data_IF_813661857270
#
_entry.id   IF_813661857270
#
_cell.length_a   1.000
_cell.length_b   1.000
_cell.length_c   1.000
_cell.angle_alpha   90.00
_cell.angle_beta   90.00
_cell.angle_gamma   90.00
#
_symmetry.space_group_name_H-M   'P 1'
#
loop_
_entity.id
_entity.type
_entity.pdbx_description
1 polymer ?
#
# COMPACT_ATOMS: atom_id res chain seq x y z
N UNK A 1 -45.97 25.62 11.36
CA UNK A 1 -45.42 23.74 11.61
C UNK A 1 -46.08 22.95 10.45
N UNK A 2 -45.49 22.66 10.09
CA UNK A 2 -45.19 20.77 9.47
C UNK A 2 -43.74 20.72 9.38
N UNK A 3 -43.72 19.54 10.01
CA UNK A 3 -42.44 18.67 9.64
C UNK A 3 -42.22 18.10 8.51
N UNK A 4 -41.29 18.31 8.33
CA UNK A 4 -40.72 17.33 6.97
C UNK A 4 -39.49 16.60 7.80
N UNK A 5 -39.94 15.44 7.70
CA UNK A 5 -39.51 13.97 7.86
C UNK A 5 -39.11 13.68 6.22
N UNK A 6 -37.96 12.75 6.26
CA UNK A 6 -36.79 12.07 5.09
C UNK A 6 -36.27 12.79 4.89
N UNK A 7 -34.65 12.35 4.06
CA UNK A 7 -34.54 10.84 4.13
C UNK A 7 -32.72 11.15 4.87
N UNK A 8 -32.13 10.38 5.24
CA UNK A 8 -30.80 9.32 5.50
C UNK A 8 -30.39 9.54 3.91
N UNK A 9 -29.03 10.14 3.53
CA UNK A 9 -27.80 9.77 3.09
C UNK A 9 -26.81 9.39 3.95
N UNK A 10 -27.06 7.89 4.24
CA UNK A 10 -25.96 7.37 4.58
C UNK A 10 -24.99 7.30 3.50
N UNK A 11 -23.79 8.00 3.22
CA UNK A 11 -22.48 8.35 2.41
C UNK A 11 -21.80 7.21 2.96
N UNK A 12 -21.81 5.65 2.71
CA UNK A 12 -21.14 4.45 2.95
C UNK A 12 -20.40 4.67 1.64
N UNK A 13 -19.66 5.64 1.64
CA UNK A 13 -17.98 5.14 1.35
C UNK A 13 -17.43 3.82 1.52
N UNK A 14 -17.79 3.48 0.42
CA UNK A 14 -16.84 1.51 0.33
C UNK A 14 -15.80 1.69 0.13
N UNK A 15 -14.92 1.67 1.48
CA UNK A 15 -14.01 1.30 1.66
C UNK A 15 -13.49 -0.10 0.80
N UNK A 16 -13.75 -0.18 -0.34
CA UNK A 16 -12.60 -1.08 -1.43
C UNK A 16 -10.93 -0.88 -1.02
N UNK A 17 -10.71 -1.59 -0.33
CA UNK A 17 -9.50 -2.18 0.06
C UNK A 17 -8.97 -2.69 -0.84
N UNK A 18 -8.90 -2.03 -2.06
CA UNK A 18 -8.65 -2.60 -3.16
C UNK A 18 -6.93 -2.57 -2.97
N UNK A 19 -6.09 -3.13 -3.96
CA UNK A 19 -4.63 -3.10 -3.93
C UNK A 19 -4.46 -1.69 -5.09
N UNK A 20 -4.45 -0.49 -4.47
CA UNK A 20 -4.81 1.15 -4.38
C UNK A 20 -2.66 0.90 -4.24
N UNK A 21 -2.10 1.92 -5.29
CA UNK A 21 -0.72 2.34 -5.21
C UNK A 21 -0.67 3.17 -3.56
N UNK A 22 0.46 2.87 -2.97
CA UNK A 22 0.62 2.93 -1.74
C UNK A 22 1.49 4.50 -1.63
N UNK A 23 1.66 4.65 -2.59
CA UNK A 23 2.24 5.79 -3.02
C UNK A 23 1.29 7.20 -3.16
N UNK A 24 0.37 7.19 -4.13
CA UNK A 24 -0.54 7.36 -4.38
C UNK A 24 -1.64 7.52 -3.01
N UNK A 25 -1.72 6.62 -2.25
CA UNK A 25 -2.84 6.64 -1.12
C UNK A 25 -2.08 7.67 -0.09
N UNK A 26 -0.95 7.65 0.20
CA UNK A 26 -0.32 8.64 1.10
C UNK A 26 0.60 9.54 0.24
N UNK A 27 0.14 9.96 -0.88
CA UNK A 27 0.71 11.32 -1.42
C UNK A 27 0.32 12.67 -0.75
N UNK A 28 1.21 13.58 -0.48
CA UNK A 28 1.20 15.13 0.01
C UNK A 28 1.31 16.01 -1.01
N UNK A 29 0.89 17.03 -1.61
CA UNK A 29 0.78 18.21 -2.34
C UNK A 29 -0.14 18.31 -3.52
N UNK A 30 0.38 19.08 -4.72
CA UNK A 30 -0.49 19.41 -5.49
C UNK A 30 -0.58 18.59 -6.71
N UNK A 31 -1.45 18.20 -7.22
CA UNK A 31 -2.12 17.57 -8.11
C UNK A 31 -2.08 17.97 -9.95
N UNK A 32 -1.74 17.62 -10.89
CA UNK A 32 -1.55 18.15 -12.31
C UNK A 32 -2.30 17.27 -13.06
N UNK A 33 -2.56 17.16 -13.96
CA UNK A 33 -2.88 16.45 -15.25
C UNK A 33 -1.89 14.95 -15.23
N UNK A 34 -2.77 14.53 -15.93
CA UNK A 34 -2.07 12.94 -16.03
C UNK A 34 -1.04 13.09 -17.08
N UNK A 35 -0.20 12.35 -16.76
CA UNK A 35 0.86 12.33 -18.00
C UNK A 35 1.59 11.01 -18.30
N UNK A 36 2.34 10.97 -19.57
CA UNK A 36 2.13 9.39 -20.01
C UNK A 36 3.06 8.67 -19.55
N UNK A 37 4.14 9.17 -19.39
CA UNK A 37 5.73 8.64 -18.55
C UNK A 37 6.47 9.63 -17.89
N UNK A 38 6.63 9.26 -16.49
CA UNK A 38 7.62 9.79 -15.30
C UNK A 38 8.64 9.10 -15.02
N UNK A 39 9.81 9.72 -15.41
CA UNK A 39 11.08 9.39 -15.23
C UNK A 39 11.34 9.16 -13.70
N UNK A 40 11.73 7.83 -13.10
CA UNK A 40 12.53 7.95 -12.24
C UNK A 40 14.36 8.24 -11.76
N UNK A 41 14.24 8.80 -11.29
CA UNK A 41 15.58 9.71 -10.72
C UNK A 41 16.36 8.59 -9.49
N UNK A 42 17.45 8.99 -9.40
CA UNK A 42 18.37 7.95 -8.51
C UNK A 42 18.39 9.34 -7.11
N UNK A 43 18.45 10.45 -7.66
CA UNK A 43 19.11 12.00 -6.56
C UNK A 43 18.19 12.48 -6.89
N UNK A 44 17.69 13.81 -6.02
CA UNK A 44 17.05 15.06 -6.59
C UNK A 44 17.76 15.92 -7.85
N UNK A 45 16.71 16.27 -8.92
CA UNK A 45 16.87 16.80 -9.97
C UNK A 45 17.30 18.13 -9.63
N UNK A 46 18.16 18.81 -10.49
CA UNK A 46 18.48 20.34 -10.82
C UNK A 46 17.63 20.94 -10.20
N UNK A 47 17.51 21.64 -8.71
CA UNK A 47 15.97 22.32 -8.58
C UNK A 47 15.88 24.09 -9.18
N UNK A 48 17.03 24.31 -9.96
CA UNK A 48 16.77 25.48 -11.01
C UNK A 48 15.38 25.02 -12.17
N UNK A 49 15.78 23.85 -12.65
CA UNK A 49 15.05 23.01 -13.75
C UNK A 49 13.84 22.40 -13.40
N UNK A 50 13.23 21.76 -12.09
CA UNK A 50 11.89 21.50 -11.73
C UNK A 50 11.60 22.20 -10.19
N UNK A 51 10.10 21.88 -10.12
CA UNK A 51 9.62 21.77 -8.62
C UNK A 51 9.45 20.82 -8.21
N UNK A 52 9.14 20.83 -6.93
CA UNK A 52 9.05 19.68 -6.27
C UNK A 52 7.27 20.12 -5.95
N UNK A 53 6.36 18.96 -6.42
CA UNK A 53 5.17 19.02 -6.37
C UNK A 53 4.46 18.69 -5.11
N UNK A 54 5.01 16.95 -4.55
CA UNK A 54 4.85 16.54 -3.54
C UNK A 54 5.81 15.94 -2.95
N UNK A 55 5.08 14.41 -2.10
CA UNK A 55 5.79 13.95 -1.35
C UNK A 55 4.87 12.83 -1.10
N UNK A 56 5.12 11.57 -0.61
CA UNK A 56 4.50 10.17 -0.38
C UNK A 56 5.59 9.64 0.62
N UNK A 57 5.27 9.00 2.05
CA UNK A 57 5.84 8.55 2.89
C UNK A 57 4.94 7.63 3.56
N UNK A 58 5.07 6.45 3.54
CA UNK A 58 4.37 5.30 4.72
C UNK A 58 5.40 4.33 4.84
N UNK A 59 4.66 3.11 5.99
CA UNK A 59 5.39 1.97 6.55
C UNK A 59 4.32 1.00 6.21
N UNK A 60 4.77 -0.31 5.57
CA UNK A 60 4.62 -1.50 5.53
C UNK A 60 5.48 -2.40 5.51
N UNK A 61 4.90 -3.73 5.85
CA UNK A 61 5.58 -4.99 5.44
C UNK A 61 5.50 -5.91 4.02
N UNK A 62 4.96 -5.11 3.46
CA UNK A 62 4.98 -5.54 1.96
C UNK A 62 5.99 -4.62 1.21
N UNK A 63 6.66 -5.95 0.59
CA UNK A 63 7.09 -5.38 -0.84
C UNK A 63 6.99 -4.56 -1.80
N UNK A 64 7.22 -2.82 -1.84
CA UNK A 64 6.59 -2.21 -2.91
C UNK A 64 7.49 -1.81 -4.37
N UNK A 65 7.11 -2.15 -5.50
CA UNK A 65 7.52 -1.97 -6.59
C UNK A 65 8.09 -1.06 -6.71
N UNK A 66 9.11 -0.45 -7.45
CA UNK A 66 9.60 0.87 -8.16
C UNK A 66 8.69 1.11 -8.96
N UNK A 67 7.71 0.47 -10.12
CA UNK A 67 6.98 0.88 -10.84
C UNK A 67 5.25 1.74 -10.45
N UNK A 68 5.41 0.88 -8.61
CA UNK A 68 4.19 1.84 -8.38
C UNK A 68 4.75 3.20 -8.16
N UNK A 69 5.95 3.31 -7.98
CA UNK A 69 6.11 4.95 -7.50
C UNK A 69 6.09 5.76 -8.84
N UNK A 70 6.26 5.29 -10.15
CA UNK A 70 6.12 5.74 -11.39
C UNK A 70 4.90 5.95 -11.94
N UNK A 71 4.28 5.15 -11.28
CA UNK A 71 2.71 5.12 -11.47
C UNK A 71 1.65 6.16 -10.98
N UNK A 72 2.35 6.00 -9.71
CA UNK A 72 1.47 7.38 -8.94
C UNK A 72 2.17 9.11 -9.31
N UNK A 73 3.29 9.08 -9.89
CA UNK A 73 3.69 10.11 -10.52
C UNK A 73 3.21 10.54 -11.80
N UNK A 74 3.10 9.30 -12.69
CA UNK A 74 2.01 9.77 -13.87
C UNK A 74 0.38 10.32 -13.35
N UNK A 75 0.11 9.69 -12.15
CA UNK A 75 -1.11 9.67 -11.80
C UNK A 75 -1.80 11.09 -11.77
N UNK A 76 -0.17 12.21 -10.76
CA UNK A 76 -0.23 13.16 -10.71
C UNK A 76 -0.06 14.31 -11.27
N UNK A 77 0.45 13.65 -12.21
CA UNK A 77 1.37 14.63 -13.45
C UNK A 77 2.86 15.31 -13.06
N UNK A 78 3.88 14.58 -12.32
CA UNK A 78 4.74 14.81 -11.73
C UNK A 78 5.92 13.99 -13.37
N UNK A 79 6.35 14.82 -13.44
CA UNK A 79 7.63 14.13 -14.81
C UNK A 79 8.73 13.34 -14.18
N UNK A 80 9.01 13.94 -12.82
CA UNK A 80 9.91 12.93 -12.00
C UNK A 80 9.91 12.30 -10.89
N UNK A 81 10.34 11.11 -10.55
CA UNK A 81 10.38 10.52 -9.08
C UNK A 81 11.31 10.44 -8.47
N UNK A 82 11.99 10.51 -7.32
CA UNK A 82 12.53 10.07 -6.59
C UNK A 82 11.90 9.16 -5.69
N UNK A 83 12.62 7.96 -5.21
CA UNK A 83 12.16 7.21 -4.02
C UNK A 83 13.26 6.31 -3.42
N UNK A 84 13.10 6.21 -2.24
CA UNK A 84 13.74 5.56 -1.18
C UNK A 84 13.09 4.47 -0.17
N UNK A 85 13.72 3.18 0.05
CA UNK A 85 13.39 2.84 1.02
C UNK A 85 13.91 2.31 2.20
N UNK A 86 14.34 2.66 3.38
CA UNK A 86 14.62 1.96 4.59
C UNK A 86 13.99 1.06 4.95
N UNK A 87 14.73 0.47 5.96
CA UNK A 87 14.58 -0.55 6.65
C UNK A 87 14.16 0.00 8.39
N UNK A 88 13.18 -0.43 8.87
CA UNK A 88 12.86 -0.18 10.30
C UNK A 88 12.86 -1.41 11.06
N UNK A 89 12.84 -2.18 11.17
CA UNK A 89 12.99 -3.66 12.26
C UNK A 89 11.96 -4.86 12.02
N UNK A 90 12.23 -5.98 12.63
CA UNK A 90 11.52 -6.67 11.94
C UNK A 90 10.43 -6.86 13.57
N UNK A 91 9.51 -7.34 12.79
CA UNK A 91 8.36 -7.74 13.87
C UNK A 91 7.98 -9.58 13.84
N UNK A 92 8.12 -10.35 15.02
CA UNK A 92 7.87 -11.49 15.54
C UNK A 92 6.20 -11.53 16.20
N UNK A 93 5.71 -12.72 15.52
CA UNK A 93 4.08 -12.06 16.05
C UNK A 93 3.68 -13.83 15.90
N UNK A 94 3.33 -14.51 17.29
CA UNK A 94 2.79 -15.79 17.00
C UNK A 94 1.91 -16.31 16.03
N UNK A 95 1.47 -16.72 15.12
CA UNK A 95 -0.21 -17.46 14.30
C UNK A 95 -0.52 -18.63 14.29
N UNK A 96 -1.74 -18.90 15.21
CA UNK A 96 -2.49 -19.84 15.03
C UNK A 96 -2.42 -20.60 13.10
N UNK A 97 -1.59 -21.69 12.99
CA UNK A 97 -1.40 -22.31 11.74
C UNK A 97 -2.58 -23.57 12.13
N UNK A 98 -3.15 -23.84 11.57
CA UNK A 98 -3.77 -25.16 11.44
C UNK A 98 -3.17 -26.31 10.61
N UNK A 99 -2.98 -27.49 11.52
CA UNK A 99 -2.75 -28.49 10.96
C UNK A 99 -3.47 -29.81 11.11
N UNK A 100 -3.33 -30.46 9.78
CA UNK A 100 -4.37 -31.40 9.55
C UNK A 100 -3.24 -32.79 10.32
N UNK A 101 -3.10 -33.75 11.32
CA UNK A 101 -3.14 -34.89 10.81
C UNK A 101 -2.97 -35.61 10.16
N UNK A 102 -2.39 -37.06 10.13
CA UNK A 102 -2.42 -38.44 9.18
C UNK A 102 -4.00 -38.67 9.09
N UNK A 103 -4.19 -39.62 8.32
CA UNK A 103 -5.58 -40.53 8.59
C UNK A 103 -4.36 -41.74 9.16
N UNK A 104 -4.75 -42.32 10.07
CA UNK A 104 -3.88 -43.56 10.48
C UNK A 104 -5.63 -44.64 9.64
N UNK A 105 -5.25 -45.54 8.92
CA UNK A 105 -6.19 -46.37 8.28
C UNK A 105 -6.61 -47.15 9.50
N UNK A 106 -7.85 -47.13 9.03
CA UNK A 106 -8.23 -48.40 9.81
C UNK A 106 -9.18 -48.50 10.68
N UNK A 107 -10.51 -49.10 10.34
CA UNK A 107 -12.23 -48.75 10.93
C UNK A 107 -12.88 -46.72 11.45
N UNK A 108 -14.00 -46.80 10.62
CA UNK A 108 -14.84 -46.62 10.78
C UNK A 108 -15.79 -45.91 11.47
N UNK A 109 -15.10 -45.06 11.63
CA UNK A 109 -15.83 -43.66 12.85
C UNK A 109 -15.49 -42.46 12.21
N UNK A 110 -16.49 -42.09 11.33
CA UNK A 110 -16.98 -40.49 10.36
C UNK A 110 -16.94 -39.73 11.73
N UNK A 111 -16.49 -38.44 11.22
CA UNK A 111 -16.60 -37.03 12.28
C UNK A 111 -15.18 -37.14 13.11
N UNK A 112 -14.52 -35.94 12.24
CA UNK A 112 -13.51 -35.14 13.25
C UNK A 112 -12.11 -35.38 13.06
N UNK A 113 -11.54 -35.18 11.79
CA UNK A 113 -10.48 -34.82 12.04
C UNK A 113 -10.15 -34.07 13.15
N UNK A 114 -8.61 -34.60 13.59
CA UNK A 114 -8.84 -33.65 15.15
C UNK A 114 -7.91 -32.00 14.07
N UNK A 115 -8.38 -30.67 14.15
CA UNK A 115 -7.63 -29.47 13.85
C UNK A 115 -6.99 -29.25 14.81
N UNK A 116 -5.77 -29.22 15.12
CA UNK A 116 -5.00 -29.27 15.96
C UNK A 116 -4.42 -27.48 15.37
N UNK A 117 -4.64 -25.93 16.12
CA UNK A 117 -3.92 -24.98 15.95
C UNK A 117 -2.70 -25.05 16.43
N UNK A 118 -1.67 -24.79 15.78
CA UNK A 118 -0.32 -24.35 16.66
C UNK A 118 0.22 -23.50 16.56
N UNK A 119 0.66 -22.57 17.27
CA UNK A 119 1.41 -21.53 17.50
C UNK A 119 2.42 -21.00 16.47
N UNK A 120 2.65 -20.92 15.71
CA UNK A 120 4.04 -20.64 14.41
C UNK A 120 4.78 -19.33 14.23
N UNK A 121 5.96 -18.92 14.73
CA UNK A 121 6.34 -17.56 14.77
C UNK A 121 6.43 -17.30 12.85
N UNK A 122 5.87 -16.16 12.83
CA UNK A 122 5.71 -15.50 11.83
C UNK A 122 6.60 -13.88 11.85
N UNK A 123 7.68 -13.81 10.66
CA UNK A 123 8.42 -12.89 11.33
C UNK A 123 8.49 -11.98 9.75
N UNK A 124 8.11 -10.55 10.30
CA UNK A 124 8.22 -9.99 9.24
C UNK A 124 8.55 -8.55 9.00
N UNK A 125 9.41 -8.11 8.01
CA UNK A 125 10.43 -6.99 7.92
C UNK A 125 9.34 -5.72 7.87
N UNK A 126 9.51 -5.08 8.74
CA UNK A 126 8.86 -3.26 8.51
C UNK A 126 10.13 -2.35 7.24
N UNK A 127 9.68 -1.69 6.26
CA UNK A 127 9.92 -0.83 5.55
C UNK A 127 9.11 0.57 5.65
N UNK A 128 10.41 1.66 5.60
CA UNK A 128 9.55 3.14 5.32
C UNK A 128 9.86 3.36 3.47
N UNK A 129 8.57 3.26 3.31
CA UNK A 129 8.94 4.10 1.62
C UNK A 129 8.85 5.69 1.22
N UNK A 130 9.86 6.29 1.10
CA UNK A 130 9.83 7.65 0.96
C UNK A 130 9.91 8.37 -0.90
N UNK A 131 8.76 8.81 -1.58
CA UNK A 131 8.58 9.38 -2.58
C UNK A 131 8.75 11.02 -2.98
N UNK A 132 9.52 11.68 -3.94
CA UNK A 132 9.84 13.04 -3.45
C UNK A 132 8.86 13.06 -5.63
N UNK A 133 8.32 14.06 -5.62
CA UNK A 133 7.63 14.04 -6.99
C UNK A 133 7.46 15.52 -7.53
N UNK A 134 8.25 15.41 -8.96
CA UNK A 134 8.87 16.55 -9.05
C UNK A 134 7.94 17.19 -10.82
N UNK A 135 8.01 18.06 -10.86
CA UNK A 135 7.59 18.59 -12.13
C UNK A 135 8.63 19.95 -13.22
N UNK A 136 8.88 19.85 -14.28
CA UNK A 136 9.76 20.82 -14.92
C UNK A 136 8.99 22.45 -14.81
N UNK A 137 9.84 22.88 -14.69
CA UNK A 137 9.82 24.43 -14.69
C UNK A 137 9.29 25.18 -16.12
N UNK A 138 8.02 25.07 -16.67
CA UNK A 138 7.75 25.41 -17.78
C UNK A 138 6.54 24.26 -18.43
N UNK A 139 6.34 23.21 -17.78
CA UNK A 139 5.31 22.50 -18.31
C UNK A 139 3.83 23.28 -17.71
#
# INVERSE_FOLDING_TARGET
MKCIVQLLVASLCLLLAGCGNPFLQNYKGSTFPHISSATRVMQTPDTSQVDLIGQSTFLTAQQINGESAIAAANSIGADFVEWDRSYKGTTTTLELQPIYGPYTSGAAWAEGGSQVDIERPVTEKWYRYHARFYRSKGS
#
